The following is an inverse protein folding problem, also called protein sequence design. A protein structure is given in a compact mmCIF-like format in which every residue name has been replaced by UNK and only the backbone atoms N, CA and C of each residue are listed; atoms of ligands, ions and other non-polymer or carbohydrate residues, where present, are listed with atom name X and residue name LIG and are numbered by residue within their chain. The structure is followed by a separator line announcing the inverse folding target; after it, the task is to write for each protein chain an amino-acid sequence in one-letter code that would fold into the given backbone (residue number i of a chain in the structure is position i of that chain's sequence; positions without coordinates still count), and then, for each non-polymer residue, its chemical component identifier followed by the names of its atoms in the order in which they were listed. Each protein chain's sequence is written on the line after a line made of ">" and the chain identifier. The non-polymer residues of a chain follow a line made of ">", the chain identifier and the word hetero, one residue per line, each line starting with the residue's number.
data_IF_481788735917
#
_entry.id   IF_481788735917
#
_cell.length_a   1.000
_cell.length_b   1.000
_cell.length_c   1.000
_cell.angle_alpha   90.00
_cell.angle_beta   90.00
_cell.angle_gamma   90.00
#
_symmetry.space_group_name_H-M   'P 1'
#
loop_
_entity.id
_entity.type
_entity.pdbx_description
1 polymer ?
#
# COMPACT_ATOMS: atom_id res chain seq x y z
N UNK A 1 -6.88 7.54 22.94
CA UNK A 1 -5.51 8.65 22.56
C UNK A 1 -4.59 7.77 20.98
N UNK A 2 -4.55 8.68 19.70
CA UNK A 2 -3.97 8.03 18.87
C UNK A 2 -2.19 7.22 19.17
N UNK A 3 -1.99 6.34 18.66
CA UNK A 3 -0.56 5.51 19.14
C UNK A 3 0.11 6.28 17.88
N UNK A 4 -0.33 6.53 16.52
CA UNK A 4 0.56 7.76 15.87
C UNK A 4 -0.28 8.56 15.02
N UNK A 5 0.63 9.67 14.73
CA UNK A 5 0.15 10.86 14.12
C UNK A 5 -0.21 10.96 12.90
N UNK A 6 -1.37 11.91 12.30
CA UNK A 6 -1.97 11.97 11.31
C UNK A 6 -0.92 11.93 10.32
N UNK A 7 0.32 12.24 10.39
CA UNK A 7 1.24 12.46 9.17
C UNK A 7 1.93 11.20 9.53
N UNK A 8 2.29 10.33 10.43
CA UNK A 8 3.00 9.19 10.38
C UNK A 8 1.83 7.88 9.74
N UNK A 9 0.64 8.10 9.93
CA UNK A 9 -0.22 7.23 9.07
C UNK A 9 -0.45 7.58 7.95
N UNK A 10 -0.57 8.49 7.39
CA UNK A 10 -0.55 8.72 6.02
C UNK A 10 0.68 8.44 5.02
N UNK A 11 1.80 8.90 5.89
CA UNK A 11 3.07 8.08 5.42
C UNK A 11 3.07 7.09 4.99
N UNK A 12 2.37 6.16 5.50
CA UNK A 12 2.58 4.21 5.41
C UNK A 12 1.98 4.08 4.26
N UNK A 13 1.28 4.57 3.52
CA UNK A 13 -0.02 4.51 2.30
C UNK A 13 0.13 5.42 1.56
N UNK A 14 0.76 6.60 2.07
CA UNK A 14 0.65 7.66 0.59
C UNK A 14 2.44 8.02 0.39
N UNK A 15 3.06 8.36 -0.67
CA UNK A 15 3.97 9.18 -0.52
C UNK A 15 4.54 10.45 -0.24
N UNK A 16 5.65 11.28 0.36
CA UNK A 16 5.50 12.47 0.47
C UNK A 16 5.10 13.53 -0.42
N UNK A 17 5.07 13.25 -1.61
CA UNK A 17 4.18 13.78 -2.75
C UNK A 17 2.91 13.69 -2.61
N UNK A 18 2.40 13.52 -1.83
CA UNK A 18 0.56 12.74 -1.86
C UNK A 18 -0.08 11.54 -2.57
N UNK A 19 0.92 11.46 -3.24
CA UNK A 19 0.45 10.07 -4.16
C UNK A 19 0.47 8.43 -3.34
N UNK A 20 -0.36 7.72 -3.81
CA UNK A 20 -0.64 6.69 -3.08
C UNK A 20 0.92 5.43 -3.75
N UNK A 21 1.11 4.95 -2.12
CA UNK A 21 2.01 4.03 -2.44
C UNK A 21 1.38 2.49 -3.04
N UNK A 22 2.10 1.74 -3.82
CA UNK A 22 1.79 0.74 -4.28
C UNK A 22 3.23 -0.12 -3.33
N UNK A 23 3.95 -0.36 -2.65
CA UNK A 23 4.09 -1.03 -1.68
C UNK A 23 3.72 0.22 -0.30
N UNK A 24 3.37 -0.67 0.82
CA UNK A 24 3.35 0.45 1.81
C UNK A 24 4.43 0.04 2.72
N UNK A 25 4.79 1.38 3.30
CA UNK A 25 5.63 1.93 3.94
C UNK A 25 5.46 1.39 5.86
N UNK A 26 6.16 0.27 6.32
CA UNK A 26 5.85 0.32 8.04
C UNK A 26 6.83 1.07 8.24
N UNK A 27 7.89 1.70 7.50
CA UNK A 27 9.06 2.32 8.70
C UNK A 27 8.65 3.29 9.31
N UNK A 28 7.22 4.25 8.19
CA UNK A 28 6.67 5.62 9.27
C UNK A 28 6.21 5.09 10.89
N UNK A 29 6.05 3.66 10.89
CA UNK A 29 5.84 3.44 12.40
C UNK A 29 6.48 2.54 12.99
N UNK A 30 7.49 2.41 12.36
CA UNK A 30 8.59 1.78 13.27
C UNK A 30 9.14 0.35 12.54
N UNK A 31 8.35 -0.22 11.58
CA UNK A 31 8.73 -1.26 10.75
C UNK A 31 9.80 -1.01 9.48
N UNK A 32 9.71 -2.35 8.50
CA UNK A 32 10.61 -2.57 7.56
C UNK A 32 9.93 -0.80 6.80
N UNK A 33 10.97 -0.49 5.99
CA UNK A 33 10.71 0.78 4.99
C UNK A 33 10.52 -0.13 3.71
N UNK A 34 9.59 0.89 2.79
CA UNK A 34 8.99 0.50 1.55
C UNK A 34 10.31 0.42 0.86
N UNK A 35 11.10 0.78 0.57
CA UNK A 35 12.81 0.69 -0.13
C UNK A 35 13.32 -0.03 0.43
N UNK A 36 13.44 -0.53 1.44
CA UNK A 36 14.31 -1.93 1.86
C UNK A 36 13.49 -3.25 1.14
N UNK A 37 11.85 -3.39 1.31
CA UNK A 37 11.76 -4.23 0.18
C UNK A 37 11.67 -3.95 -0.88
N UNK A 38 11.34 -2.57 -1.68
CA UNK A 38 11.45 -2.91 -3.13
C UNK A 38 12.98 -3.14 -3.30
N UNK A 39 13.86 -2.93 -3.09
CA UNK A 39 15.30 -3.07 -2.76
C UNK A 39 15.32 -4.73 -3.16
N UNK A 40 15.23 -5.14 -1.81
CA UNK A 40 15.02 -6.61 -1.85
C UNK A 40 14.32 -7.42 -3.19
N UNK A 41 13.03 -7.54 -3.71
CA UNK A 41 13.18 -7.80 -4.73
C UNK A 41 13.43 -7.66 -5.90
N UNK A 42 13.98 -6.22 -6.45
CA UNK A 42 14.61 -6.02 -6.85
C UNK A 42 16.37 -6.71 -7.05
N UNK A 43 16.69 -7.11 -6.31
CA UNK A 43 17.73 -7.78 -5.91
C UNK A 43 17.55 -9.51 -6.28
N UNK A 44 16.58 -9.90 -5.25
CA UNK A 44 15.85 -11.17 -5.95
C UNK A 44 16.49 -12.33 -7.50
N UNK A 45 15.91 -11.54 -8.17
CA UNK A 45 16.51 -12.26 -9.90
C UNK A 45 17.64 -12.28 -10.32
N UNK A 46 18.75 -11.12 -9.66
CA UNK A 46 20.09 -11.26 -9.49
C UNK A 46 21.03 -12.06 -8.89
N UNK A 47 20.57 -12.40 -7.67
CA UNK A 47 20.81 -13.37 -6.35
C UNK A 47 20.59 -14.73 -7.27
N UNK A 48 19.43 -14.88 -7.56
CA UNK A 48 18.92 -16.07 -8.26
C UNK A 48 19.97 -16.42 -8.92
N UNK A 49 19.72 -15.48 -9.98
CA UNK A 49 20.87 -15.87 -11.55
C UNK A 49 22.45 -15.77 -10.97
N UNK A 50 22.84 -15.31 -10.22
CA UNK A 50 23.98 -15.93 -9.53
C UNK A 50 24.13 -17.38 -9.31
N UNK A 51 23.28 -17.66 -8.27
CA UNK A 51 23.18 -18.68 -7.73
C UNK A 51 23.02 -19.68 -8.81
N UNK A 52 22.18 -20.09 -9.46
CA UNK A 52 22.22 -20.62 -10.49
C UNK A 52 22.96 -20.77 -11.80
N UNK A 53 23.56 -19.52 -12.24
CA UNK A 53 24.22 -19.41 -13.66
C UNK A 53 25.94 -19.62 -12.77
N UNK A 54 26.38 -20.41 -12.59
CA UNK A 54 28.13 -20.33 -11.81
C UNK A 54 28.46 -22.27 -12.01
N UNK A 55 29.85 -22.52 -12.57
CA UNK A 55 30.79 -23.35 -12.87
C UNK A 55 30.45 -25.06 -12.08
N UNK A 56 30.28 -24.65 -10.25
CA UNK A 56 29.83 -25.56 -10.04
C UNK A 56 27.93 -26.17 -10.29
N UNK A 57 27.29 -25.74 -10.26
CA UNK A 57 25.59 -25.90 -10.87
C UNK A 57 25.95 -26.29 -12.15
N UNK A 58 26.57 -25.20 -13.26
CA UNK A 58 26.53 -25.63 -15.05
C UNK A 58 27.48 -27.45 -14.46
N UNK A 59 28.01 -27.81 -13.99
CA UNK A 59 28.74 -29.06 -14.17
C UNK A 59 27.85 -30.00 -13.42
N UNK A 60 27.29 -30.03 -12.77
CA UNK A 60 25.88 -30.84 -12.24
C UNK A 60 24.80 -30.78 -13.06
N UNK A 61 24.51 -30.28 -13.74
CA UNK A 61 22.50 -29.95 -13.90
C UNK A 61 22.95 -29.93 -15.35
N UNK A 62 24.48 -29.09 -15.78
CA UNK A 62 24.15 -28.73 -17.68
C UNK A 62 23.55 -27.51 -17.80
N UNK A 63 23.47 -27.03 -19.04
CA UNK A 63 23.21 -25.16 -19.38
C UNK A 63 21.88 -25.48 -19.23
N UNK A 64 20.94 -26.26 -19.94
CA UNK A 64 19.54 -26.41 -20.62
C UNK A 64 18.87 -26.50 -18.76
N UNK A 65 19.24 -27.78 -18.21
CA UNK A 65 18.29 -27.74 -17.10
C UNK A 65 18.63 -26.49 -15.89
N UNK A 66 19.58 -25.65 -15.69
CA UNK A 66 19.77 -24.39 -14.87
C UNK A 66 18.88 -23.21 -15.70
N UNK A 67 18.87 -23.04 -17.13
CA UNK A 67 17.62 -22.61 -17.66
C UNK A 67 16.26 -22.75 -17.07
N UNK A 68 16.42 -23.99 -17.28
CA UNK A 68 14.65 -24.73 -16.96
C UNK A 68 14.82 -24.25 -15.14
N UNK A 69 15.74 -24.44 -14.49
CA UNK A 69 15.35 -23.96 -13.02
C UNK A 69 15.31 -22.45 -12.67
N UNK A 70 15.74 -21.69 -13.24
CA UNK A 70 15.71 -20.35 -13.14
C UNK A 70 14.51 -19.60 -13.19
N UNK A 71 13.80 -20.55 -14.71
CA UNK A 71 12.23 -19.83 -15.19
C UNK A 71 11.55 -20.03 -14.00
N UNK A 72 11.35 -21.61 -13.27
CA UNK A 72 10.66 -22.04 -12.33
C UNK A 72 10.70 -21.25 -10.80
N UNK A 73 12.34 -21.23 -10.71
CA UNK A 73 12.42 -20.29 -9.46
C UNK A 73 11.63 -18.84 -9.80
N UNK A 74 11.67 -17.86 -10.88
CA UNK A 74 11.69 -16.83 -10.97
C UNK A 74 10.26 -16.91 -10.93
N UNK A 75 9.01 -17.62 -11.20
CA UNK A 75 7.95 -18.13 -11.21
C UNK A 75 7.44 -17.71 -9.73
N UNK A 76 8.69 -19.05 -8.69
CA UNK A 76 7.93 -18.45 -7.17
C UNK A 76 8.35 -17.36 -6.79
N UNK A 77 9.18 -16.86 -7.22
CA UNK A 77 9.81 -15.66 -6.43
C UNK A 77 8.48 -14.59 -6.80
N UNK A 78 8.01 -14.27 -8.33
CA UNK A 78 6.57 -13.68 -8.19
C UNK A 78 5.95 -14.34 -7.56
N UNK A 79 5.56 -15.18 -7.11
CA UNK A 79 4.45 -15.55 -5.78
C UNK A 79 4.84 -14.72 -4.81
N UNK A 80 6.14 -15.11 -4.26
CA UNK A 80 6.85 -14.60 -3.28
C UNK A 80 6.30 -13.13 -2.62
N UNK A 81 7.02 -12.52 -3.74
CA UNK A 81 6.79 -11.14 -3.98
C UNK A 81 5.19 -10.41 -3.51
N UNK A 82 4.57 -11.42 -4.35
CA UNK A 82 2.79 -10.96 -4.00
C UNK A 82 2.41 -11.08 -2.64
N UNK A 83 2.37 -12.52 -2.10
CA UNK A 83 2.25 -12.55 -0.36
C UNK A 83 3.01 -11.96 0.45
N UNK A 84 4.42 -11.69 0.38
CA UNK A 84 5.07 -10.43 1.44
C UNK A 84 4.24 -9.16 1.37
N UNK A 85 4.22 -8.88 0.16
CA UNK A 85 3.24 -7.13 -0.53
C UNK A 85 1.98 -7.24 0.17
N UNK A 86 1.15 -8.29 0.17
CA UNK A 86 0.08 -8.45 0.62
C UNK A 86 -0.45 -8.67 2.15
N UNK A 87 0.85 -9.45 2.56
CA UNK A 87 1.23 -9.55 4.46
C UNK A 87 1.82 -8.33 4.86
N UNK A 88 2.20 -7.37 4.22
CA UNK A 88 2.94 -6.38 4.55
C UNK A 88 1.64 -5.27 4.50
N UNK A 89 0.63 -4.85 3.12
CA UNK A 89 -0.35 -4.01 3.44
C UNK A 89 -1.64 -4.91 4.58
N UNK A 90 -1.66 -5.92 4.82
CA UNK A 90 -2.72 -5.86 6.00
C UNK A 90 -1.76 -5.60 7.56
N UNK A 91 -0.43 -6.00 7.40
CA UNK A 91 0.33 -5.75 8.78
C UNK A 91 0.19 -4.20 9.15
N UNK A 92 0.21 -3.19 7.68
CA UNK A 92 -0.40 -1.84 7.89
C UNK A 92 -1.19 -1.27 8.41
N UNK A 93 -2.43 -1.71 8.02
CA UNK A 93 -3.23 -1.13 7.98
C UNK A 93 -4.14 -1.68 9.74
N UNK A 94 -4.06 -3.21 9.74
CA UNK A 94 -4.03 -3.79 11.32
C UNK A 94 -3.53 -3.03 12.12
N UNK A 95 -2.13 -2.50 12.36
CA UNK A 95 -1.88 -1.13 13.27
C UNK A 95 -1.93 0.22 13.34
N UNK A 96 -2.33 0.37 11.87
CA UNK A 96 -2.89 2.18 11.92
C UNK A 96 -4.41 2.31 12.35
N UNK A 97 -5.02 1.24 11.44
CA UNK A 97 -6.59 1.11 12.00
C UNK A 97 -7.09 2.11 13.32
N UNK A 98 -6.31 1.48 14.65
CA UNK A 98 -7.12 2.25 15.70
C UNK A 98 -6.79 3.41 16.04
N UNK A 99 -5.71 3.76 15.56
CA UNK A 99 -4.91 5.49 15.27
C UNK A 99 -5.73 6.11 13.83
N UNK A 100 -6.05 5.69 12.93
CA UNK A 100 -6.77 5.81 11.92
C UNK A 100 -8.40 6.46 12.52
N UNK A 101 -9.09 5.08 13.02
CA UNK A 101 -10.41 5.60 13.89
C UNK A 101 -10.36 6.28 14.79
N UNK A 102 -9.44 6.83 15.07
CA UNK A 102 -9.36 8.14 16.30
C UNK A 102 -9.61 9.30 15.47
N UNK A 103 -8.99 9.70 14.25
CA UNK A 103 -8.79 10.38 13.55
C UNK A 103 -10.01 10.89 12.39
N UNK A 104 -10.77 9.82 12.11
CA UNK A 104 -11.79 9.56 11.11
C UNK A 104 -12.87 8.57 11.62
N UNK A 105 -13.35 8.72 12.40
CA UNK A 105 -14.34 7.37 12.62
C UNK A 105 -15.32 6.48 12.11
N UNK A 106 -15.76 8.10 10.83
CA UNK A 106 -17.37 7.46 10.10
C UNK A 106 -15.95 7.14 9.18
N UNK A 107 -14.98 7.26 8.50
CA UNK A 107 -14.72 6.73 7.03
C UNK A 107 -13.72 5.17 7.50
N UNK A 108 -14.25 4.77 6.44
CA UNK A 108 -13.35 3.25 6.10
C UNK A 108 -12.39 3.35 5.76
N UNK A 109 -11.19 3.31 6.33
CA UNK A 109 -9.57 3.18 5.02
C UNK A 109 -9.55 2.08 4.36
N UNK A 110 -10.33 0.89 4.38
CA UNK A 110 -10.03 -0.31 3.07
C UNK A 110 -11.00 0.53 2.00
N UNK A 111 -12.13 1.23 2.24
CA UNK A 111 -12.48 2.15 0.60
C UNK A 111 -11.60 2.97 0.35
N UNK A 112 -11.23 3.93 0.99
CA UNK A 112 -9.50 4.55 0.79
C UNK A 112 -8.53 3.95 -0.48
N UNK A 113 -8.29 2.92 0.58
CA UNK A 113 -6.86 2.37 0.04
C UNK A 113 -7.11 1.00 -1.41
N UNK A 114 -8.66 1.14 -1.45
CA UNK A 114 -9.24 0.10 -2.63
C UNK A 114 -8.78 0.76 -3.57
N UNK A 115 -8.45 -0.35 -4.89
CA UNK A 115 -8.23 0.31 -6.33
C UNK A 115 -9.81 -0.17 -7.06
N UNK A 116 -10.41 -0.09 -6.44
CA UNK A 116 -12.06 -0.11 -7.19
C UNK A 116 -12.97 1.45 -7.11
N UNK A 117 -13.63 1.79 -8.62
CA UNK A 117 -14.23 2.99 -7.77
C UNK A 117 -15.33 3.17 -6.22
N UNK A 118 -14.88 3.56 -5.28
CA UNK A 118 -15.33 3.87 -4.00
C UNK A 118 -15.22 5.59 -3.91
N UNK A 119 -16.18 5.97 -3.05
CA UNK A 119 -16.55 7.20 -2.69
C UNK A 119 -15.64 8.10 -2.36
N UNK A 120 -14.26 7.33 -1.33
CA UNK A 120 -13.19 8.02 -1.56
C UNK A 120 -12.20 8.08 -2.81
N UNK A 121 -12.29 7.47 -3.58
CA UNK A 121 -11.20 7.26 -4.81
C UNK A 121 -10.30 8.51 -5.25
N UNK A 122 -10.72 9.81 -4.90
CA UNK A 122 -10.16 10.86 -4.99
C UNK A 122 -9.12 11.58 -3.46
N UNK A 123 -9.52 10.50 -2.66
CA UNK A 123 -8.50 11.19 -1.36
C UNK A 123 -6.87 11.83 -1.83
N UNK A 124 -6.29 10.99 -2.74
CA UNK A 124 -4.89 11.31 -2.58
C UNK A 124 -4.57 12.34 -3.68
N UNK A 125 -5.50 12.75 -4.44
CA UNK A 125 -5.63 14.51 -4.75
C UNK A 125 -6.13 15.19 -4.24
N UNK A 126 -6.78 15.27 -3.31
CA UNK A 126 -6.88 15.86 -1.95
C UNK A 126 -5.77 16.17 -1.13
N UNK A 127 -5.18 15.27 -0.83
CA UNK A 127 -4.45 15.25 0.27
C UNK A 127 -3.24 15.84 -0.24
N UNK A 128 -2.52 15.36 -1.59
CA UNK A 128 -1.72 15.69 -2.25
C UNK A 128 -1.64 17.51 -2.57
N UNK A 129 -2.93 18.30 -3.23
CA UNK A 129 -3.11 19.59 -2.27
C UNK A 129 -3.20 19.70 -1.44
N UNK A 130 -3.45 19.18 0.05
CA UNK A 130 -3.07 19.46 1.32
C UNK A 130 -1.56 19.86 1.67
N UNK A 131 -1.24 19.37 0.80
CA UNK A 131 0.79 19.17 1.32
C UNK A 131 1.37 20.35 0.95
N UNK A 132 0.84 20.60 -0.43
CA UNK A 132 1.19 21.94 -1.28
C UNK A 132 1.18 23.08 -0.40
N UNK A 133 0.29 23.05 0.28
CA UNK A 133 -0.44 24.54 1.15
C UNK A 133 0.05 24.72 2.37
N UNK A 134 1.61 23.58 2.75
CA UNK A 134 2.06 23.43 4.05
C UNK A 134 1.19 23.12 5.62
N UNK A 135 0.48 22.48 4.91
CA UNK A 135 -0.82 22.24 6.40
C UNK A 135 -0.23 22.09 7.79
N UNK A 136 -0.47 22.77 8.77
CA UNK A 136 -0.27 22.33 10.15
C UNK A 136 -0.87 20.62 10.23
N UNK A 137 -0.44 20.20 11.33
CA UNK A 137 -1.39 18.59 11.56
C UNK A 137 -2.53 18.69 11.62
N UNK A 138 -2.99 20.05 12.62
CA UNK A 138 -4.37 20.24 13.24
C UNK A 138 -5.18 20.66 11.69
N UNK A 139 -4.45 21.42 10.80
CA UNK A 139 -5.40 22.00 9.37
C UNK A 139 -5.35 21.28 8.51
N UNK A 140 -4.29 19.94 8.57
CA UNK A 140 -4.50 19.29 7.86
C UNK A 140 -5.90 17.94 8.32
N UNK A 141 -5.59 17.21 9.08
CA UNK A 141 -7.09 17.18 9.58
C UNK A 141 -8.17 17.41 9.59
N UNK A 142 -8.17 18.84 9.83
CA UNK A 142 -10.10 20.11 9.52
C UNK A 142 -10.23 19.72 7.39
N UNK A 143 -9.08 19.98 6.92
CA UNK A 143 -8.86 19.85 5.23
C UNK A 143 -8.99 18.60 4.82
N UNK A 144 -8.24 17.58 5.68
CA UNK A 144 -9.20 16.20 5.03
C UNK A 144 -10.56 15.97 5.16
N UNK A 145 -11.13 16.34 6.53
CA UNK A 145 -12.63 16.01 7.17
C UNK A 145 -13.21 16.73 5.76
N UNK A 146 -13.23 17.71 5.61
CA UNK A 146 -14.13 18.96 4.57
C UNK A 146 -13.96 18.21 3.71
N UNK A 147 -12.82 17.52 3.05
CA UNK A 147 -12.37 16.81 1.64
C UNK A 147 -13.35 15.41 1.53
N UNK A 148 -13.53 14.83 2.62
CA UNK A 148 -14.73 13.87 2.30
C UNK A 148 -15.70 13.90 2.53
N UNK A 149 -16.54 14.98 3.24
CA UNK A 149 -17.98 15.55 2.78
C UNK A 149 -17.86 16.09 1.00
N UNK A 150 -17.20 16.60 0.71
CA UNK A 150 -17.03 16.88 -0.81
C UNK A 150 -17.19 15.75 -1.67
N UNK A 151 -15.99 14.63 -1.43
CA UNK A 151 -15.94 13.93 -2.14
C UNK A 151 -17.50 12.53 -2.07
N UNK A 152 -18.04 12.56 -0.56
CA UNK A 152 -19.32 12.10 -0.24
C UNK A 152 -20.61 12.80 -1.10
N UNK A 153 -20.78 13.75 -0.78
CA UNK A 153 -21.29 14.42 -1.70
C UNK A 153 -21.40 14.25 -3.41
N UNK A 154 -20.14 14.33 -4.06
CA UNK A 154 -20.12 14.23 -5.45
C UNK A 154 -20.21 12.73 -5.33
N UNK A 155 -19.91 11.53 -4.96
CA UNK A 155 -20.14 10.57 -5.37
C UNK A 155 -21.48 10.04 -4.05
N UNK A 156 -22.63 11.00 -3.87
CA UNK A 156 -23.31 10.68 -3.27
C UNK A 156 -24.67 9.38 -3.84
N UNK A 157 -25.08 9.38 -4.93
CA UNK A 157 -25.54 8.38 -6.08
C UNK A 157 -24.48 7.05 -5.72
N UNK A 158 -23.52 7.07 -5.58
CA UNK A 158 -22.65 5.59 -5.80
C UNK A 158 -23.03 5.22 -4.11
N UNK A 159 -22.95 6.23 -3.03
CA UNK A 159 -22.94 5.54 -1.65
C UNK A 159 -24.87 5.06 -1.64
N UNK A 160 -25.80 5.66 -2.07
CA UNK A 160 -26.58 5.50 -2.08
C UNK A 160 -26.82 3.95 -2.92
N UNK A 161 -26.41 3.98 -3.87
CA UNK A 161 -26.30 2.16 -5.00
C UNK A 161 -25.83 1.37 -3.36
N UNK A 162 -24.32 1.63 -3.00
CA UNK A 162 -24.18 0.87 -2.26
C UNK A 162 -24.72 0.01 -0.90
N UNK A 163 -25.45 1.71 -0.58
CA UNK A 163 -26.11 1.49 0.71
C UNK A 163 -27.75 0.18 0.63
N UNK A 164 -28.14 0.36 -0.71
CA UNK A 164 -28.84 -0.18 -1.15
C UNK A 164 -28.53 -1.87 -1.53
N UNK A 165 -28.09 -2.17 -1.77
CA UNK A 165 -27.09 -3.21 -2.38
C UNK A 165 -26.91 -4.04 -0.62
N UNK A 166 -25.74 -3.33 0.02
CA UNK A 166 -26.03 -3.75 1.43
C UNK A 166 -27.49 -4.01 2.17
N UNK A 167 -28.60 -3.79 2.03
CA UNK A 167 -29.83 -3.84 2.56
C UNK A 167 -30.49 -5.49 2.03
N UNK A 168 -29.79 -5.66 0.78
CA UNK A 168 -30.75 -7.22 0.14
C UNK A 168 -29.74 -8.23 0.25
N UNK A 169 -28.73 -8.30 1.69
CA UNK A 169 -28.31 -9.64 1.85
C UNK A 169 -27.98 -9.62 3.98
#
# INVERSE_FOLDING_TARGET
>A
MSAYSLKAILLTFAKEDGTKRTVFNLGAIGGISSNAVILFFLAMPFIEYALIFNPYVFNLLGIAQCIVLYIVLLSIVMIAVFLITWQIKKSVIKKIMPSWNHYFPSIDLTMLLSSAKTPYSQFFDFYSKGLLEEKTEAQLHQYLLDSFKVMEEENKDLIEAMTKDNKFH
#
